data_IF_728056114989
#
_entry.id   IF_728056114989
#
_cell.length_a   1.000
_cell.length_b   1.000
_cell.length_c   1.000
_cell.angle_alpha   90.00
_cell.angle_beta   90.00
_cell.angle_gamma   90.00
#
_symmetry.space_group_name_H-M   'P 1'
#
loop_
_entity.id
_entity.type
_entity.pdbx_description
1 polymer ?
#
# COMPACT_ATOMS: atom_id res chain seq x y z
N UNK A 1 -28.95 -6.48 -11.49
CA UNK A 1 -27.94 -4.93 -10.87
C UNK A 1 -26.68 -5.66 -10.94
N UNK A 2 -25.75 -5.24 -11.96
CA UNK A 2 -24.40 -4.88 -11.88
C UNK A 2 -23.71 -4.20 -10.67
N UNK A 3 -22.98 -5.12 -9.92
CA UNK A 3 -21.79 -4.49 -8.96
C UNK A 3 -20.31 -4.85 -9.09
N UNK A 4 -20.08 -3.50 -8.73
CA UNK A 4 -18.64 -3.60 -9.35
C UNK A 4 -18.31 -3.67 -7.83
N UNK A 5 -16.72 -3.29 -7.71
CA UNK A 5 -15.85 -4.15 -6.37
C UNK A 5 -14.71 -3.32 -6.93
N UNK A 6 -13.99 -1.97 -5.55
CA UNK A 6 -13.04 -1.37 -5.89
C UNK A 6 -12.19 -1.94 -4.70
N UNK A 7 -11.36 -2.61 -5.31
CA UNK A 7 -9.83 -2.77 -4.28
C UNK A 7 -8.80 -1.59 -4.01
N UNK A 8 -8.85 -1.18 -2.71
CA UNK A 8 -7.71 -0.24 -1.71
C UNK A 8 -6.51 -1.00 -1.28
N UNK A 9 -5.37 -0.66 -1.87
CA UNK A 9 -4.16 -1.10 -1.45
C UNK A 9 -3.14 0.31 -0.98
N UNK A 10 -3.11 -0.58 -0.13
CA UNK A 10 -1.69 0.57 0.42
C UNK A 10 -0.41 0.61 0.10
N UNK A 11 0.35 1.11 -0.79
CA UNK A 11 1.40 0.89 -1.51
C UNK A 11 2.98 0.88 -0.58
N UNK A 12 3.13 -0.40 -0.54
CA UNK A 12 5.04 -0.58 -0.14
C UNK A 12 4.53 -0.09 1.63
N UNK A 13 3.22 -0.83 1.76
CA UNK A 13 2.89 -0.46 3.61
C UNK A 13 3.58 -0.17 4.44
N UNK A 14 4.44 -0.67 4.74
CA UNK A 14 5.33 -0.68 6.21
C UNK A 14 6.26 0.14 6.13
N UNK A 15 6.86 0.56 4.70
CA UNK A 15 8.29 1.30 4.12
C UNK A 15 7.29 2.91 4.74
N UNK A 16 6.03 2.79 3.85
CA UNK A 16 5.03 3.92 3.59
C UNK A 16 5.02 4.52 5.06
N UNK A 17 3.95 3.97 6.28
CA UNK A 17 4.61 4.15 7.48
C UNK A 17 5.44 5.04 8.16
N UNK A 18 6.71 3.99 7.92
CA UNK A 18 7.98 5.29 8.39
C UNK A 18 8.10 5.71 7.66
N UNK A 19 8.06 6.17 6.15
CA UNK A 19 7.70 7.53 5.60
C UNK A 19 7.27 8.63 5.86
N UNK A 20 5.98 8.18 6.32
CA UNK A 20 4.93 9.49 7.16
C UNK A 20 5.67 10.06 8.74
N UNK A 21 6.65 9.32 9.54
CA UNK A 21 7.36 9.79 10.92
C UNK A 21 8.76 10.49 10.26
N UNK A 22 9.06 9.75 9.28
CA UNK A 22 10.57 10.09 9.12
C UNK A 22 10.54 10.27 7.08
N UNK A 23 10.35 11.62 6.86
CA UNK A 23 10.33 12.37 5.27
C UNK A 23 11.31 12.46 4.87
N UNK A 24 12.66 11.88 5.47
CA UNK A 24 13.97 11.97 4.90
C UNK A 24 14.24 10.57 4.27
N UNK A 25 13.48 9.82 4.38
CA UNK A 25 13.27 8.69 3.75
C UNK A 25 12.56 8.43 2.39
N UNK A 26 12.27 9.20 1.80
CA UNK A 26 11.25 9.73 0.48
C UNK A 26 12.71 9.62 -0.25
N UNK A 27 12.12 9.29 -1.46
CA UNK A 27 13.26 8.48 -2.75
C UNK A 27 14.76 7.89 -2.20
N UNK A 28 14.62 7.61 -1.28
CA UNK A 28 15.57 6.48 -0.66
C UNK A 28 15.31 5.16 -0.87
N UNK A 29 15.89 3.98 -0.67
CA UNK A 29 15.54 2.59 -0.89
C UNK A 29 15.51 2.15 0.80
N UNK A 30 14.51 1.93 1.06
CA UNK A 30 14.22 1.43 2.84
C UNK A 30 13.23 0.23 2.24
N UNK A 31 14.03 -0.84 3.23
CA UNK A 31 13.33 -1.54 3.57
C UNK A 31 12.39 -2.20 5.23
N UNK A 32 11.80 -2.74 5.90
CA UNK A 32 11.40 -3.23 6.39
C UNK A 32 11.55 -5.02 6.92
N UNK A 33 12.00 -5.03 7.82
CA UNK A 33 12.50 -6.67 8.48
C UNK A 33 10.91 -7.16 8.69
N UNK A 34 11.25 -8.61 8.65
CA UNK A 34 10.15 -9.50 9.50
C UNK A 34 10.47 -9.18 10.94
N UNK A 35 9.28 -9.69 11.70
CA UNK A 35 9.37 -9.90 13.39
C UNK A 35 10.42 -10.32 14.23
N UNK A 36 11.45 -11.00 13.40
CA UNK A 36 12.40 -12.00 13.63
C UNK A 36 14.12 -11.11 12.89
N UNK A 37 14.10 -10.06 12.31
CA UNK A 37 14.68 -9.16 11.68
C UNK A 37 15.13 -10.55 10.44
N UNK A 38 14.99 -11.21 10.00
CA UNK A 38 15.37 -12.18 9.42
C UNK A 38 15.07 -12.42 7.99
N UNK A 39 13.91 -11.75 7.44
CA UNK A 39 13.31 -11.29 6.11
C UNK A 39 13.00 -9.94 5.70
N UNK A 40 12.94 -9.47 4.96
CA UNK A 40 12.35 -8.23 4.29
C UNK A 40 10.82 -8.79 3.54
N UNK A 41 10.46 -8.02 4.36
CA UNK A 41 8.61 -7.90 4.06
C UNK A 41 8.10 -6.59 3.65
N UNK A 42 8.86 -5.34 3.52
CA UNK A 42 8.32 -4.32 3.11
C UNK A 42 9.42 -4.12 2.41
N UNK A 43 9.68 -3.43 1.05
CA UNK A 43 10.41 -2.69 0.44
C UNK A 43 9.83 -1.27 -0.56
N UNK A 44 10.61 -0.31 -0.36
CA UNK A 44 10.52 0.90 -1.27
C UNK A 44 10.33 0.32 -2.63
N UNK A 45 10.08 1.24 -3.99
CA UNK A 45 10.11 1.52 -4.97
C UNK A 45 11.68 1.46 -5.42
N UNK A 46 12.08 2.20 -5.13
CA UNK A 46 13.60 2.22 -4.70
C UNK A 46 14.39 0.81 -4.39
N UNK A 47 14.26 0.74 -3.35
CA UNK A 47 14.70 -0.97 -3.15
C UNK A 47 14.08 -1.95 -3.93
N UNK A 48 13.17 -1.85 -4.61
CA UNK A 48 12.87 -2.78 -5.76
C UNK A 48 13.54 -3.10 -6.81
N UNK A 49 13.63 -1.76 -7.30
CA UNK A 49 14.81 -1.26 -8.29
C UNK A 49 16.53 -1.74 -8.32
N UNK A 50 16.53 -2.45 -6.99
CA UNK A 50 18.09 -2.69 -6.79
C UNK A 50 17.68 -4.70 -6.49
N UNK A 51 16.63 -4.89 -7.24
CA UNK A 51 16.38 -6.28 -7.48
C UNK A 51 16.28 -7.24 -6.02
N UNK A 52 15.84 -6.43 -4.80
CA UNK A 52 15.82 -6.88 -3.67
C UNK A 52 14.30 -7.56 -3.46
N UNK A 53 14.13 -9.17 -3.45
CA UNK A 53 12.92 -9.88 -3.60
C UNK A 53 11.92 -9.84 -2.47
N UNK A 54 10.73 -9.89 -2.68
CA UNK A 54 9.57 -10.03 -1.29
C UNK A 54 10.46 -11.16 -0.55
N UNK A 55 10.41 -11.58 0.86
CA UNK A 55 10.58 -12.52 1.39
C UNK A 55 12.49 -12.87 1.59
N UNK A 56 13.00 -11.98 0.91
CA UNK A 56 14.52 -12.00 1.04
C UNK A 56 15.41 -11.84 2.25
N UNK A 57 16.00 -13.16 2.66
CA UNK A 57 17.00 -13.32 3.55
C UNK A 57 17.53 -12.21 3.85
N UNK A 58 17.58 -11.87 4.78
CA UNK A 58 18.44 -10.27 4.85
C UNK A 58 20.06 -10.71 4.85
N UNK A 59 20.25 -12.09 5.36
CA UNK A 59 22.04 -11.91 5.13
C UNK A 59 22.46 -12.26 4.16
N UNK A 60 21.30 -12.68 3.37
CA UNK A 60 21.64 -12.92 1.80
C UNK A 60 22.04 -11.33 0.75
N UNK A 61 21.32 -10.42 0.79
CA UNK A 61 21.29 -9.07 0.54
C UNK A 61 22.46 -7.87 1.49
N UNK A 62 22.87 -8.28 2.32
CA UNK A 62 24.14 -7.29 3.02
C UNK A 62 24.87 -6.57 2.03
N UNK A 63 25.63 -7.20 1.34
CA UNK A 63 26.10 -6.76 0.35
C UNK A 63 25.86 -5.53 -0.73
N UNK A 64 24.30 -5.49 -0.99
CA UNK A 64 23.53 -4.83 -1.84
C UNK A 64 23.17 -3.70 -1.21
N UNK A 65 22.49 -3.71 0.08
CA UNK A 65 22.37 -3.19 0.83
C UNK A 65 23.17 -1.80 1.41
N UNK A 66 24.33 -2.52 1.75
CA UNK A 66 25.39 -1.77 2.51
C UNK A 66 25.99 -0.90 1.11
N UNK A 67 26.17 -1.68 0.26
CA UNK A 67 26.93 -0.79 -1.12
C UNK A 67 25.66 0.58 -1.58
N UNK A 68 24.20 -0.34 -1.32
CA UNK A 68 23.64 1.21 -2.13
C UNK A 68 22.51 2.40 -1.14
N UNK A 69 23.56 1.91 0.54
CA UNK A 69 22.94 2.56 1.25
C UNK A 69 21.33 2.45 1.58
N UNK A 70 20.97 1.28 1.46
CA UNK A 70 19.80 1.15 1.74
C UNK A 70 19.21 1.06 3.28
N UNK A 71 18.27 2.01 3.34
CA UNK A 71 17.96 1.87 4.77
C UNK A 71 17.08 0.55 5.73
N UNK A 72 17.42 0.40 6.53
CA UNK A 72 16.71 -1.05 7.24
C UNK A 72 16.44 -0.66 8.52
N UNK A 73 15.06 -0.95 8.81
CA UNK A 73 13.90 -1.35 9.83
C UNK A 73 13.42 -2.37 10.12
N UNK A 74 13.36 -2.50 11.29
CA UNK A 74 12.83 -3.47 11.84
C UNK A 74 11.44 -3.23 11.99
N UNK A 75 10.59 -4.32 12.09
CA UNK A 75 8.97 -4.32 12.02
C UNK A 75 8.37 -3.20 13.37
N UNK A 76 7.92 -2.44 13.06
CA UNK A 76 6.93 -1.44 14.13
C UNK A 76 5.08 -1.75 14.46
N UNK A 77 4.74 -3.06 14.34
CA UNK A 77 3.55 -3.65 14.41
C UNK A 77 2.41 -2.94 15.09
N UNK A 78 3.14 -1.91 16.22
CA UNK A 78 1.67 -1.33 17.05
C UNK A 78 2.03 0.16 16.37
N UNK A 79 2.64 0.29 15.58
CA UNK A 79 2.89 1.91 14.55
C UNK A 79 2.12 1.38 13.38
N UNK A 80 2.42 0.38 12.11
CA UNK A 80 1.65 -0.02 11.16
C UNK A 80 -0.16 -0.25 11.84
N UNK A 81 -0.21 -0.96 12.65
CA UNK A 81 -1.60 -1.00 13.06
C UNK A 81 -2.47 0.34 13.64
N UNK A 82 -1.90 1.24 14.03
CA UNK A 82 -2.33 2.02 13.73
C UNK A 82 -2.25 3.16 12.85
N UNK A 83 -1.68 2.86 11.73
CA UNK A 83 -1.68 3.82 10.48
C UNK A 83 -2.66 3.23 9.71
N UNK A 84 -2.94 1.28 10.02
CA UNK A 84 -3.79 1.09 9.29
C UNK A 84 -5.04 1.78 9.53
N UNK A 85 -5.47 1.11 11.07
CA UNK A 85 -6.54 2.28 11.23
C UNK A 85 -7.30 3.45 11.05
N UNK A 86 -6.38 4.48 10.71
CA UNK A 86 -6.24 5.91 10.21
C UNK A 86 -6.83 5.35 9.12
N UNK A 87 -6.20 4.34 8.15
CA UNK A 87 -6.78 4.46 6.51
C UNK A 87 -7.59 3.45 6.27
N UNK A 88 -8.24 3.09 7.44
CA UNK A 88 -10.21 2.03 6.99
C UNK A 88 -10.34 3.01 7.71
N UNK A 89 -10.52 3.75 8.78
CA UNK A 89 -11.47 4.85 9.57
C UNK A 89 -11.81 5.98 7.83
N UNK A 90 -10.77 6.54 7.57
CA UNK A 90 -10.84 7.55 6.43
C UNK A 90 -11.72 6.68 4.76
N UNK A 91 -11.37 5.46 4.89
CA UNK A 91 -12.38 5.21 4.03
C UNK A 91 -13.86 4.76 4.02
N UNK A 92 -13.79 4.66 5.54
CA UNK A 92 -15.31 4.45 6.16
C UNK A 92 -15.88 5.64 5.81
N UNK A 93 -15.68 6.77 6.09
CA UNK A 93 -15.96 8.03 6.46
C UNK A 93 -16.69 8.16 4.64
N UNK A 94 -15.98 8.00 3.34
CA UNK A 94 -15.85 8.00 2.35
C UNK A 94 -16.94 7.16 1.90
N UNK A 95 -17.09 5.92 2.14
CA UNK A 95 -18.28 5.23 1.73
C UNK A 95 -18.38 4.07 2.69
N UNK A 96 -19.64 3.80 3.12
CA UNK A 96 -19.75 2.85 4.38
C UNK A 96 -20.27 1.44 4.33
N UNK A 97 -19.69 0.82 2.64
CA UNK A 97 -19.86 -0.78 2.28
C UNK A 97 -18.65 -1.03 2.41
N UNK A 98 -17.81 -0.79 3.39
CA UNK A 98 -16.28 -1.57 3.12
C UNK A 98 -15.96 -2.81 3.48
N UNK A 99 -15.22 -3.27 3.25
CA UNK A 99 -14.78 -5.04 4.09
C UNK A 99 -13.09 -4.95 3.99
N UNK A 100 -12.92 -4.64 5.25
CA UNK A 100 -11.32 -4.93 5.50
C UNK A 100 -10.90 -6.34 5.32
N UNK A 101 -9.67 -6.61 4.22
CA UNK A 101 -9.56 -8.01 4.12
C UNK A 101 -7.92 -8.10 4.65
N UNK A 102 -7.37 -7.39 4.38
CA UNK A 102 -6.01 -7.29 4.84
C UNK A 102 -5.68 -5.81 5.97
N UNK A 103 -3.88 -5.94 6.30
CA UNK A 103 -3.64 -4.36 7.00
C UNK A 103 -3.42 -3.35 6.38
N UNK A 104 -3.80 -3.80 4.93
CA UNK A 104 -3.26 -2.73 4.04
C UNK A 104 -4.19 -2.64 2.98
N UNK A 105 -4.64 -3.77 2.64
CA UNK A 105 -6.31 -3.57 2.00
C UNK A 105 -7.32 -3.82 2.21
N UNK A 106 -8.58 -2.90 1.22
CA UNK A 106 -9.98 -3.27 1.86
C UNK A 106 -10.75 -3.23 0.63
N UNK A 107 -11.64 -3.76 0.35
CA UNK A 107 -12.64 -3.57 -0.44
C UNK A 107 -13.85 -2.99 -0.54
N UNK A 108 -14.03 -1.63 -1.65
CA UNK A 108 -15.35 -1.18 -1.62
C UNK A 108 -16.47 -1.86 -2.76
N UNK A 109 -17.39 -1.84 -2.09
CA UNK A 109 -18.69 -2.36 -2.90
C UNK A 109 -19.24 -0.93 -3.59
N UNK A 110 -19.43 -1.18 -4.85
CA UNK A 110 -20.02 0.17 -5.46
C UNK A 110 -21.22 -0.01 -6.07
N UNK A 111 -22.48 0.70 -6.38
CA UNK A 111 -23.29 0.29 -6.48
C UNK A 111 -23.52 1.20 -8.22
N UNK A 112 -24.79 0.34 -9.15
CA UNK A 112 -24.71 0.93 -10.55
C UNK A 112 -25.30 2.39 -10.58
N UNK A 113 -25.57 3.09 -9.37
CA UNK A 113 -25.99 4.76 -8.88
C UNK A 113 -25.20 5.15 -8.80
N UNK A 114 -23.86 4.69 -8.49
CA UNK A 114 -22.25 5.40 -8.72
C UNK A 114 -21.25 5.78 -9.41
N UNK A 115 -21.74 4.73 -10.67
CA UNK A 115 -20.92 4.67 -11.90
C UNK A 115 -20.84 5.81 -12.67
N UNK A 116 -21.54 6.96 -12.07
CA UNK A 116 -21.44 8.02 -13.48
C UNK A 116 -20.36 9.41 -13.26
N UNK A 117 -19.65 8.86 -11.99
CA UNK A 117 -18.29 9.80 -11.63
C UNK A 117 -17.35 9.04 -11.01
N UNK A 118 -17.44 7.49 -11.23
CA UNK A 118 -16.69 7.10 -10.95
C UNK A 118 -14.96 6.85 -10.48
N UNK A 119 -14.30 7.26 -11.55
CA UNK A 119 -13.06 7.62 -12.05
C UNK A 119 -12.69 9.39 -11.33
N UNK A 120 -13.69 10.05 -11.24
CA UNK A 120 -13.73 11.35 -10.39
C UNK A 120 -13.50 11.01 -8.89
N UNK A 121 -14.13 10.19 -8.65
CA UNK A 121 -14.54 9.54 -6.97
C UNK A 121 -13.70 9.00 -6.25
N UNK A 122 -12.90 8.16 -7.24
CA UNK A 122 -11.52 7.36 -7.13
C UNK A 122 -10.50 8.13 -6.87
N UNK A 123 -10.21 8.83 -8.22
CA UNK A 123 -9.18 10.24 -7.75
C UNK A 123 -8.69 11.34 -6.55
N UNK A 124 -10.54 11.79 -6.05
CA UNK A 124 -10.49 12.25 -4.70
C UNK A 124 -10.26 11.45 -3.41
N UNK A 125 -10.96 9.78 -3.73
CA UNK A 125 -10.79 9.02 -2.84
C UNK A 125 -9.12 8.77 -1.93
N UNK A 126 -8.44 8.79 -3.54
CA UNK A 126 -6.80 8.57 -3.26
C UNK A 126 -6.56 9.49 -2.79
N UNK A 127 -6.75 10.81 -3.26
CA UNK A 127 -5.97 12.16 -3.08
C UNK A 127 -6.25 12.32 -1.47
N UNK A 128 -7.50 12.08 -0.84
CA UNK A 128 -7.66 12.28 0.85
C UNK A 128 -7.45 11.28 1.40
N UNK A 129 -6.89 10.31 1.29
CA UNK A 129 -6.06 9.44 1.87
C UNK A 129 -4.71 9.89 1.94
N UNK A 130 -4.48 9.96 1.18
CA UNK A 130 -2.84 10.90 0.92
C UNK A 130 -3.07 11.66 1.96
N UNK A 131 -3.51 12.46 1.87
CA UNK A 131 -3.74 14.06 2.97
C UNK A 131 -3.88 13.73 4.23
N UNK A 132 -4.69 12.85 3.94
CA UNK A 132 -5.17 12.47 5.81
C UNK A 132 -4.53 11.46 6.77
N UNK A 133 -3.88 10.67 5.86
CA UNK A 133 -2.68 9.72 6.33
C UNK A 133 -1.61 10.18 6.10
N UNK A 134 -1.08 10.58 4.95
CA UNK A 134 -0.05 10.65 4.40
C UNK A 134 0.93 9.08 3.41
N UNK A 135 0.02 8.15 3.33
CA UNK A 135 -0.01 6.62 3.01
C UNK A 135 -0.65 6.95 1.56
N UNK A 136 0.13 6.48 0.39
CA UNK A 136 -0.52 6.22 -1.20
C UNK A 136 -0.85 4.79 -0.99
N UNK A 137 -1.89 5.00 -1.96
CA UNK A 137 -2.70 3.98 -2.19
C UNK A 137 -2.75 3.73 -3.97
N UNK A 138 -2.94 2.39 -4.26
CA UNK A 138 -3.75 1.93 -5.68
C UNK A 138 -4.97 1.62 -5.40
N UNK A 139 -5.68 1.78 -6.53
CA UNK A 139 -7.26 1.41 -6.76
C UNK A 139 -7.54 0.91 -7.85
N UNK A 140 -7.97 -0.44 -7.75
CA UNK A 140 -8.17 -1.64 -9.20
C UNK A 140 -9.41 -1.74 -8.63
N UNK A 141 -10.64 -1.14 -9.73
CA UNK A 141 -11.76 -1.54 -10.03
C UNK A 141 -12.20 -2.66 -10.87
N UNK A 142 -13.14 -3.44 -10.86
CA UNK A 142 -13.99 -4.87 -11.61
C UNK A 142 -15.29 -5.00 -10.91
N UNK A 143 -15.22 -5.96 -11.87
CA UNK A 143 -17.00 -6.51 -11.97
C UNK A 143 -17.06 -7.52 -10.57
N UNK A 144 -15.78 -7.99 -10.63
CA UNK A 144 -15.39 -8.95 -9.04
C UNK A 144 -14.08 -8.59 -8.41
N UNK A 145 -14.14 -9.15 -7.01
CA UNK A 145 -13.00 -8.56 -6.57
C UNK A 145 -11.56 -9.39 -6.68
N UNK A 146 -11.70 -10.55 -7.75
CA UNK A 146 -10.56 -10.99 -8.35
C UNK A 146 -9.91 -9.86 -9.42
N UNK A 147 -10.92 -9.56 -10.36
CA UNK A 147 -10.88 -8.89 -11.39
C UNK A 147 -10.56 -7.47 -10.52
N UNK A 148 -10.73 -7.06 -9.95
CA UNK A 148 -10.16 -5.75 -8.85
C UNK A 148 -8.87 -6.01 -8.32
N UNK A 149 -8.70 -6.67 -7.95
CA UNK A 149 -7.31 -7.32 -7.42
C UNK A 149 -6.27 -6.84 -9.36
N UNK A 150 -6.39 -7.48 -10.24
CA UNK A 150 -5.77 -7.37 -10.92
C UNK A 150 -5.70 -6.42 -11.72
N UNK A 151 -7.01 -5.49 -11.84
CA UNK A 151 -6.67 -3.79 -11.88
C UNK A 151 -5.58 -3.09 -11.01
N UNK A 152 -5.67 -3.71 -9.42
CA UNK A 152 -4.80 -2.91 -8.48
C UNK A 152 -3.56 -3.18 -9.18
N UNK A 153 -3.07 -4.79 -9.32
CA UNK A 153 -1.70 -4.73 -9.82
C UNK A 153 -1.33 -3.98 -10.76
N UNK A 154 -1.91 -4.38 -11.92
CA UNK A 154 -1.82 -3.02 -13.15
C UNK A 154 -1.46 -1.40 -13.16
N UNK A 155 -2.24 -0.95 -11.99
CA UNK A 155 -2.15 0.22 -11.57
C UNK A 155 -0.64 0.43 -10.80
N UNK A 156 -0.34 -0.39 -9.98
CA UNK A 156 0.78 -0.25 -9.48
C UNK A 156 2.11 -0.09 -10.21
N UNK A 157 2.05 -1.20 -11.31
CA UNK A 157 3.05 -1.35 -12.19
C UNK A 157 3.38 0.21 -13.40
N UNK A 158 2.04 0.73 -13.07
CA UNK A 158 2.42 1.70 -14.06
C UNK A 158 2.63 3.18 -13.12
N UNK A 159 2.83 3.15 -11.93
CA UNK A 159 3.19 3.98 -11.07
C UNK A 159 4.65 3.69 -10.51
N UNK A 160 5.15 2.98 -11.17
CA UNK A 160 6.70 2.36 -10.93
C UNK A 160 8.15 3.01 -11.57
#
# INVERSE_FOLDING_TARGET
MSKSFALIDCNNFYVSCERVFDPSLINKPVVVLSNNDGCIISRSNEAKLLNIPMGAPLHLYKNIINSNKVKVYSSNYPLYGDMSNRVMTSLMELNSELEIYSIDEAFLKINEQDHSNIEHDILRMRKNILTWTGIPVSIGLGPTKTLAKIANSMAKKTQS
#
